data_IF_732584909603
#
_entry.id   IF_732584909603
#
_cell.length_a   1.000
_cell.length_b   1.000
_cell.length_c   1.000
_cell.angle_alpha   90.00
_cell.angle_beta   90.00
_cell.angle_gamma   90.00
#
_symmetry.space_group_name_H-M   'P 1'
#
loop_
_entity.id
_entity.type
_entity.pdbx_description
1 polymer ?
#
# COMPACT_ATOMS: atom_id res chain seq x y z
N UNK A 1 -31.40 28.93 62.37
CA UNK A 1 -31.45 27.68 61.62
C UNK A 1 -31.74 27.68 59.83
N UNK A 2 -31.78 28.81 59.43
CA UNK A 2 -31.89 29.12 57.89
C UNK A 2 -30.49 28.82 57.45
N UNK A 3 -29.17 29.49 57.88
CA UNK A 3 -27.68 29.77 57.47
C UNK A 3 -27.35 28.43 57.41
N UNK A 4 -27.61 26.88 57.88
CA UNK A 4 -26.70 26.03 57.98
C UNK A 4 -27.46 24.87 57.00
N UNK A 5 -28.62 25.50 56.57
CA UNK A 5 -29.37 24.79 55.41
C UNK A 5 -28.82 25.55 53.48
N UNK A 6 -28.47 26.98 53.55
CA UNK A 6 -27.94 27.11 52.99
C UNK A 6 -26.46 26.92 52.26
N UNK A 7 -25.39 26.44 53.38
CA UNK A 7 -24.29 25.68 53.46
C UNK A 7 -24.53 24.42 53.00
N UNK A 8 -25.28 23.69 53.30
CA UNK A 8 -25.26 22.23 52.77
C UNK A 8 -25.26 21.98 51.67
N UNK A 9 -26.69 23.32 50.83
CA UNK A 9 -27.20 23.31 49.52
C UNK A 9 -25.98 23.64 48.94
N UNK A 10 -25.50 24.49 49.17
CA UNK A 10 -24.06 24.76 48.01
C UNK A 10 -23.10 24.10 47.92
N UNK A 11 -22.71 23.06 48.98
CA UNK A 11 -21.62 22.28 49.54
C UNK A 11 -22.01 20.94 48.57
N UNK A 12 -23.66 20.68 48.38
CA UNK A 12 -24.34 19.55 47.45
C UNK A 12 -24.44 20.10 45.89
N UNK A 13 -24.53 21.57 45.85
CA UNK A 13 -23.89 22.18 44.11
C UNK A 13 -22.82 21.62 43.82
N UNK A 14 -21.29 21.66 44.41
CA UNK A 14 -20.16 22.22 43.81
C UNK A 14 -19.63 20.45 44.15
N UNK A 15 -20.41 19.17 44.95
CA UNK A 15 -20.46 18.31 44.53
C UNK A 15 -20.61 17.80 43.43
N UNK A 16 -21.89 18.35 42.88
CA UNK A 16 -22.28 17.69 41.48
C UNK A 16 -21.86 18.65 40.33
N UNK A 17 -21.04 19.88 40.34
CA UNK A 17 -20.41 20.04 39.79
C UNK A 17 -19.07 19.79 38.76
N UNK A 18 -17.84 18.38 40.15
CA UNK A 18 -16.96 17.51 39.74
C UNK A 18 -17.46 16.07 39.15
N UNK A 19 -17.33 15.85 37.91
CA UNK A 19 -17.25 14.24 37.82
C UNK A 19 -18.43 14.01 36.66
N UNK A 20 -18.51 14.96 35.91
CA UNK A 20 -18.69 14.71 34.34
C UNK A 20 -17.56 14.78 33.55
N UNK A 21 -16.68 13.99 34.55
CA UNK A 21 -15.16 14.01 32.94
C UNK A 21 -16.17 13.32 31.70
N UNK A 22 -16.28 13.98 30.50
CA UNK A 22 -16.89 13.22 29.54
C UNK A 22 -15.67 12.00 29.54
N UNK A 23 -16.33 10.70 29.82
CA UNK A 23 -15.84 9.52 29.27
C UNK A 23 -15.04 9.66 27.98
N UNK A 24 -13.86 9.96 27.73
CA UNK A 24 -13.08 10.50 26.12
C UNK A 24 -14.09 8.79 26.26
N UNK A 25 -14.69 8.49 24.93
CA UNK A 25 -15.07 7.47 24.45
C UNK A 25 -13.66 6.44 23.48
N UNK A 26 -13.50 5.72 25.09
CA UNK A 26 -12.08 4.65 24.90
C UNK A 26 -12.22 4.26 23.53
N UNK A 27 -11.24 4.05 22.70
CA UNK A 27 -11.00 3.47 21.48
C UNK A 27 -11.73 1.97 21.80
N UNK A 28 -12.37 1.87 20.77
CA UNK A 28 -13.45 0.79 21.11
C UNK A 28 -12.80 -0.63 20.20
N UNK A 29 -11.77 -1.37 20.92
CA UNK A 29 -11.11 -2.58 20.80
C UNK A 29 -12.02 -3.88 20.96
N UNK A 30 -12.28 -4.52 19.89
CA UNK A 30 -13.23 -5.95 20.10
C UNK A 30 -11.68 -6.71 21.37
N UNK A 31 -12.09 -7.37 22.26
CA UNK A 31 -11.17 -8.02 23.16
C UNK A 31 -10.22 -9.13 22.59
N UNK A 32 -10.80 -9.99 21.55
CA UNK A 32 -10.28 -11.10 21.37
C UNK A 32 -8.63 -10.19 20.13
N UNK A 33 -9.50 -9.25 19.54
CA UNK A 33 -8.23 -8.40 18.95
C UNK A 33 -7.08 -7.64 19.32
N UNK A 34 -7.27 -7.79 20.97
CA UNK A 34 -6.25 -6.95 21.98
C UNK A 34 -5.64 -8.08 22.01
N UNK A 35 -6.13 -8.98 22.73
CA UNK A 35 -5.24 -10.25 23.28
C UNK A 35 -4.60 -11.11 22.01
N UNK A 36 -5.05 -11.01 20.48
CA UNK A 36 -4.30 -11.31 19.06
C UNK A 36 -2.92 -10.38 18.89
N UNK A 37 -3.60 -8.81 19.26
CA UNK A 37 -1.99 -8.17 19.73
C UNK A 37 -0.85 -8.23 20.22
N UNK A 38 -1.64 -8.70 21.72
CA UNK A 38 -0.46 -8.48 23.14
C UNK A 38 0.21 -9.90 22.61
N UNK A 39 -0.34 -11.05 22.16
CA UNK A 39 0.33 -12.18 21.80
C UNK A 39 1.29 -11.98 20.60
N UNK A 40 1.13 -11.34 20.14
CA UNK A 40 2.29 -10.84 18.85
C UNK A 40 3.45 -9.76 19.30
N UNK A 41 2.74 -9.06 20.52
CA UNK A 41 3.98 -8.13 21.02
C UNK A 41 5.12 -9.04 21.38
N UNK A 42 4.80 -10.19 22.60
CA UNK A 42 5.23 -10.58 22.73
C UNK A 42 6.44 -11.84 22.19
N UNK A 43 6.03 -12.19 20.74
CA UNK A 43 6.32 -13.17 20.41
C UNK A 43 7.55 -12.22 19.29
N UNK A 44 7.13 -10.76 19.24
CA UNK A 44 7.95 -9.92 17.99
C UNK A 44 8.32 -8.64 18.38
N UNK A 45 8.25 -8.38 20.32
CA UNK A 45 8.05 -6.95 20.86
C UNK A 45 7.38 -5.65 20.66
N UNK A 46 6.60 -5.98 19.49
CA UNK A 46 6.03 -4.67 18.92
C UNK A 46 4.96 -5.02 18.00
N UNK A 47 3.68 -4.22 17.91
CA UNK A 47 3.00 -4.78 16.39
C UNK A 47 2.26 -3.52 16.23
N UNK A 48 2.01 -3.40 14.60
CA UNK A 48 1.22 -2.33 13.92
C UNK A 48 0.17 -1.95 14.89
N UNK A 49 -0.58 -0.68 15.15
CA UNK A 49 -1.55 0.00 15.33
C UNK A 49 -1.77 1.11 14.37
N UNK A 50 -3.35 1.31 13.66
CA UNK A 50 -3.76 2.45 13.50
C UNK A 50 -4.65 2.82 14.45
N UNK A 51 -4.32 4.30 14.62
CA UNK A 51 -4.96 5.27 15.47
C UNK A 51 -5.88 6.28 14.59
N UNK A 52 -7.23 6.27 14.37
CA UNK A 52 -7.80 7.11 14.00
C UNK A 52 -7.97 8.45 14.96
N UNK A 53 -7.47 9.28 14.95
CA UNK A 53 -7.19 10.98 15.54
C UNK A 53 -8.38 11.85 14.97
N UNK A 54 -9.22 11.78 13.65
CA UNK A 54 -9.84 12.87 13.53
C UNK A 54 -11.64 11.77 13.02
N UNK A 55 -12.28 12.77 13.02
CA UNK A 55 -13.46 11.68 12.28
C UNK A 55 -13.75 11.97 10.64
N UNK A 56 -13.79 10.80 9.95
CA UNK A 56 -13.40 11.58 8.45
C UNK A 56 -14.22 12.40 8.04
N UNK A 57 -14.03 13.65 7.00
CA UNK A 57 -14.49 14.95 6.98
C UNK A 57 -15.01 15.53 8.23
N UNK A 58 -14.56 15.56 9.07
CA UNK A 58 -14.93 16.85 10.87
C UNK A 58 -14.84 17.97 10.42
N UNK A 59 -13.52 17.80 9.01
CA UNK A 59 -13.05 19.61 8.77
C UNK A 59 -12.88 19.40 7.37
N UNK A 60 -13.59 20.12 6.86
CA UNK A 60 -14.14 20.52 5.57
C UNK A 60 -12.61 21.18 4.81
N UNK A 61 -11.52 21.76 4.99
CA UNK A 61 -10.96 22.37 4.72
C UNK A 61 -9.52 21.68 4.80
N UNK A 62 -8.71 21.30 3.87
CA UNK A 62 -7.88 20.11 3.76
C UNK A 62 -6.93 20.79 4.80
N UNK A 63 -6.30 21.89 4.29
CA UNK A 63 -4.84 22.41 5.28
C UNK A 63 -5.41 22.95 7.04
N UNK A 64 -6.64 22.82 7.31
CA UNK A 64 -7.09 22.99 8.35
C UNK A 64 -7.10 21.27 9.21
N UNK A 65 -7.51 20.67 8.41
CA UNK A 65 -7.78 19.76 8.82
C UNK A 65 -6.44 18.52 8.93
N UNK A 66 -5.14 18.85 7.88
CA UNK A 66 -3.68 18.60 8.30
C UNK A 66 -3.03 19.16 9.24
N UNK A 67 -3.14 20.61 9.77
CA UNK A 67 -2.40 20.81 10.94
C UNK A 67 -3.45 20.39 12.20
N UNK A 68 -4.65 20.27 12.66
CA UNK A 68 -5.55 19.66 13.22
C UNK A 68 -4.99 18.46 13.52
N UNK A 69 -4.85 17.27 12.44
CA UNK A 69 -4.20 16.28 12.60
C UNK A 69 -2.71 16.04 12.59
N UNK A 70 -2.06 16.90 12.66
CA UNK A 70 -0.64 17.12 12.82
C UNK A 70 -0.49 16.92 14.65
N UNK A 71 -1.51 18.24 15.01
CA UNK A 71 -1.55 18.65 16.64
C UNK A 71 -2.00 17.35 17.05
N UNK A 72 -2.86 16.34 16.88
CA UNK A 72 -2.97 15.27 17.34
C UNK A 72 -2.02 13.86 17.48
N UNK A 73 -1.36 13.60 16.35
CA UNK A 73 -0.59 13.36 16.13
C UNK A 73 0.56 13.81 17.60
N UNK A 74 0.68 14.39 17.21
CA UNK A 74 2.37 15.21 18.36
C UNK A 74 1.80 14.60 20.02
N UNK A 75 0.47 15.34 20.00
CA UNK A 75 -0.26 14.86 21.12
C UNK A 75 0.21 13.06 21.90
N UNK A 76 -0.21 12.38 20.85
CA UNK A 76 -0.42 11.33 20.73
C UNK A 76 0.44 10.61 20.78
N UNK A 77 1.51 11.04 20.34
CA UNK A 77 2.97 10.51 20.31
C UNK A 77 4.05 11.07 21.55
N UNK A 78 3.43 11.87 22.16
CA UNK A 78 3.92 12.38 23.47
C UNK A 78 3.30 11.24 24.63
N UNK A 79 2.26 11.17 24.72
CA UNK A 79 1.55 9.75 25.66
C UNK A 79 2.37 8.78 25.82
N UNK A 80 2.52 8.50 24.40
CA UNK A 80 3.43 7.39 23.95
C UNK A 80 4.69 6.97 24.72
N UNK A 81 5.63 8.37 24.04
CA UNK A 81 6.88 8.10 24.65
C UNK A 81 7.45 7.26 23.71
N UNK A 82 8.76 6.83 24.41
CA UNK A 82 9.29 5.27 23.90
C UNK A 82 8.53 4.27 23.41
N UNK A 83 7.29 4.01 23.72
CA UNK A 83 6.63 3.26 23.43
C UNK A 83 5.97 2.81 22.54
N UNK A 84 6.53 3.96 21.65
CA UNK A 84 5.82 4.25 20.50
C UNK A 84 7.43 4.01 19.89
N UNK A 85 7.56 3.29 18.39
CA UNK A 85 8.24 2.83 17.92
C UNK A 85 8.85 4.17 16.64
N UNK A 86 10.30 4.94 17.06
CA UNK A 86 10.55 5.77 15.85
C UNK A 86 10.40 5.50 14.55
N UNK A 87 9.98 4.47 14.06
CA UNK A 87 9.94 4.26 12.76
C UNK A 87 8.66 3.31 12.23
N UNK A 88 8.40 3.60 10.89
CA UNK A 88 6.79 2.62 10.60
C UNK A 88 6.06 3.69 11.06
N UNK A 89 6.01 4.96 10.67
CA UNK A 89 4.84 5.89 11.00
C UNK A 89 4.44 6.00 9.34
N UNK A 90 2.95 5.78 9.48
CA UNK A 90 2.11 6.37 8.20
C UNK A 90 1.03 7.32 8.14
N UNK A 91 0.64 8.60 8.24
CA UNK A 91 -0.79 9.41 8.41
C UNK A 91 -1.15 9.04 6.94
N UNK A 92 -2.30 8.75 7.13
CA UNK A 92 -3.57 8.72 6.24
C UNK A 92 -4.46 9.74 6.07
N UNK A 93 -4.37 10.30 5.12
CA UNK A 93 -5.36 11.23 4.68
C UNK A 93 -6.75 11.74 5.09
N UNK A 94 -7.05 10.60 5.75
CA UNK A 94 -8.23 10.18 5.96
C UNK A 94 -8.59 10.91 7.84
N UNK A 95 -7.30 10.95 8.62
CA UNK A 95 -7.15 11.76 9.95
C UNK A 95 -7.04 9.93 10.87
N UNK A 96 -6.18 9.53 10.39
CA UNK A 96 -5.20 8.55 11.67
C UNK A 96 -4.01 8.27 11.06
N UNK A 97 -3.66 7.87 12.07
CA UNK A 97 -2.01 7.27 12.23
C UNK A 97 -1.79 5.82 12.00
N UNK A 98 -0.74 5.56 11.52
CA UNK A 98 0.07 3.68 11.50
C UNK A 98 1.21 4.12 12.20
N UNK A 99 1.59 3.36 13.43
CA UNK A 99 2.57 3.32 14.22
C UNK A 99 2.41 1.86 14.76
N UNK A 100 4.39 1.16 15.04
CA UNK A 100 4.38 0.17 16.13
C UNK A 100 4.43 0.90 17.10
N UNK A 101 4.22 0.07 18.37
CA UNK A 101 3.73 -0.31 19.76
C UNK A 101 4.53 -1.28 20.84
N UNK A 102 4.83 -1.31 21.48
CA UNK A 102 5.17 -2.23 22.70
C UNK A 102 3.88 -2.66 23.42
N UNK A 103 3.87 -3.03 24.32
CA UNK A 103 2.80 -3.85 25.44
C UNK A 103 2.22 -2.74 25.40
N UNK A 104 2.85 -1.84 26.66
CA UNK A 104 2.62 -0.68 26.92
C UNK A 104 2.24 0.19 26.59
N UNK A 105 2.87 0.61 25.17
CA UNK A 105 2.23 1.07 24.13
C UNK A 105 0.96 1.02 23.65
N UNK A 106 0.19 -0.38 23.64
CA UNK A 106 -1.06 -0.94 23.04
C UNK A 106 -2.00 -0.18 23.97
N UNK A 107 -1.41 -0.36 25.56
CA UNK A 107 -2.35 0.05 26.59
C UNK A 107 -2.47 1.25 26.49
N UNK A 108 -1.35 2.45 26.45
CA UNK A 108 -1.59 3.69 26.41
C UNK A 108 -2.81 4.12 25.14
N UNK A 109 -2.18 3.54 23.84
CA UNK A 109 -3.12 3.40 23.06
C UNK A 109 -4.62 3.48 23.17
N UNK A 110 -4.68 2.44 23.68
CA UNK A 110 -6.54 2.18 23.97
C UNK A 110 -7.04 2.56 24.76
N UNK A 111 -6.58 3.54 25.94
CA UNK A 111 -6.47 4.44 26.93
C UNK A 111 -6.79 5.26 27.07
N UNK A 112 -6.33 5.85 25.60
CA UNK A 112 -6.20 7.93 24.75
C UNK A 112 -7.04 8.46 24.63
N UNK A 113 -7.58 9.53 25.36
CA UNK A 113 -8.87 10.07 25.15
C UNK A 113 -8.35 11.02 23.54
N UNK A 114 -7.10 10.75 22.62
CA UNK A 114 -7.31 11.42 21.67
C UNK A 114 -7.94 10.24 20.41
N UNK A 115 -7.67 9.12 20.75
CA UNK A 115 -7.95 7.82 20.29
C UNK A 115 -9.73 7.85 19.72
N UNK A 116 -9.94 7.74 18.79
CA UNK A 116 -11.18 7.74 18.38
C UNK A 116 -11.50 6.87 18.23
N UNK A 117 -10.60 5.59 17.68
CA UNK A 117 -10.69 4.45 17.38
C UNK A 117 -9.34 3.82 16.97
N UNK A 118 -9.25 2.21 17.47
CA UNK A 118 -7.83 1.89 16.85
C UNK A 118 -8.36 0.59 16.47
N UNK A 119 -7.66 0.54 15.51
CA UNK A 119 -7.85 -0.88 14.25
C UNK A 119 -6.20 -1.28 14.06
N UNK A 120 -6.82 -2.64 13.80
CA UNK A 120 -5.42 -3.42 13.68
C UNK A 120 -5.04 -3.63 12.01
N UNK A 121 -4.07 -3.40 11.96
CA UNK A 121 -3.10 -3.43 10.63
C UNK A 121 -2.73 -4.29 10.67
N UNK A 122 -3.39 -5.25 9.77
CA UNK A 122 -2.28 -6.58 8.88
C UNK A 122 -1.81 -5.96 8.10
N UNK A 123 -0.47 -5.65 7.90
CA UNK A 123 0.35 -5.71 7.05
C UNK A 123 0.75 -4.17 5.46
N UNK A 124 2.04 -3.91 5.95
CA UNK A 124 2.74 -3.35 4.79
C UNK A 124 2.35 -3.43 3.40
N UNK A 125 1.59 -4.52 3.01
CA UNK A 125 1.67 -5.04 1.83
C UNK A 125 0.96 -4.65 0.92
N UNK A 126 0.21 -3.23 1.28
CA UNK A 126 -0.85 -2.14 0.43
C UNK A 126 0.18 -1.41 -0.33
N UNK A 127 1.05 -0.85 0.22
CA UNK A 127 2.10 0.11 -0.37
C UNK A 127 2.55 0.08 -1.62
N UNK A 128 2.52 -1.21 -2.32
CA UNK A 128 3.44 -1.58 -3.20
C UNK A 128 2.89 -1.05 -4.61
N UNK A 129 3.39 -1.37 -5.79
CA UNK A 129 3.12 -1.50 -6.91
C UNK A 129 2.90 -2.48 -7.78
N UNK A 130 3.48 -3.42 -7.45
CA UNK A 130 3.25 -4.66 -7.42
C UNK A 130 2.15 -5.35 -7.09
N UNK A 131 1.52 -6.37 -7.99
CA UNK A 131 0.36 -6.98 -7.88
C UNK A 131 0.25 -7.52 -6.64
N UNK A 132 -0.66 -7.70 -5.60
CA UNK A 132 -1.01 -8.63 -5.17
C UNK A 132 -1.22 -9.80 -4.63
N UNK A 133 -1.42 -9.96 -5.56
CA UNK A 133 -2.31 -11.54 -6.68
C UNK A 133 -1.12 -12.43 -7.08
N UNK A 134 0.23 -11.91 -7.38
CA UNK A 134 1.37 -12.06 -8.10
C UNK A 134 2.01 -13.22 -6.76
N UNK A 135 2.16 -12.48 -5.71
CA UNK A 135 2.48 -14.30 -4.54
C UNK A 135 3.85 -13.31 -4.23
N UNK A 136 4.17 -11.83 -4.77
CA UNK A 136 5.54 -11.35 -4.48
C UNK A 136 5.89 -11.31 -2.59
N UNK A 137 4.68 -10.46 -2.34
CA UNK A 137 3.80 -10.28 -1.11
C UNK A 137 4.04 -11.26 -0.15
N UNK A 138 3.20 -12.39 -0.45
CA UNK A 138 2.88 -13.88 0.56
C UNK A 138 4.32 -14.69 0.62
N UNK A 139 5.57 -14.66 -0.80
CA UNK A 139 7.11 -14.62 -0.68
C UNK A 139 7.64 -14.18 0.29
N UNK A 140 7.59 -12.61 0.52
CA UNK A 140 8.10 -12.00 1.48
C UNK A 140 7.80 -12.56 2.78
N UNK A 141 6.54 -12.50 3.65
CA UNK A 141 5.85 -12.85 4.23
C UNK A 141 6.53 -14.35 4.39
N UNK A 142 6.16 -15.60 3.55
CA UNK A 142 6.11 -16.88 3.96
C UNK A 142 7.91 -16.80 4.37
N UNK A 143 8.83 -16.25 3.99
CA UNK A 143 10.56 -15.95 4.10
C UNK A 143 10.20 -15.50 5.50
N UNK A 144 9.90 -14.34 6.30
CA UNK A 144 9.47 -13.70 7.73
C UNK A 144 9.07 -14.82 8.59
N UNK A 145 8.60 -15.45 8.23
CA UNK A 145 7.59 -16.06 9.00
C UNK A 145 8.40 -17.71 9.33
N UNK A 146 9.28 -18.03 8.33
CA UNK A 146 10.02 -18.86 8.68
C UNK A 146 11.53 -18.44 8.78
N UNK A 147 12.09 -17.57 8.87
CA UNK A 147 12.88 -16.75 9.43
C UNK A 147 13.48 -16.88 10.99
N UNK A 148 14.14 -18.01 11.05
CA UNK A 148 14.67 -18.08 12.54
C UNK A 148 15.09 -16.57 13.11
N UNK A 149 16.08 -16.06 12.48
CA UNK A 149 15.90 -14.34 13.28
C UNK A 149 14.98 -13.50 12.79
N UNK A 150 14.08 -14.00 12.32
CA UNK A 150 12.88 -12.67 11.87
C UNK A 150 13.31 -11.85 10.80
N UNK A 151 14.23 -11.72 9.99
CA UNK A 151 14.77 -10.95 8.99
C UNK A 151 14.63 -11.94 7.77
N UNK A 152 14.21 -10.80 6.79
CA UNK A 152 14.13 -11.47 5.25
C UNK A 152 15.33 -10.80 4.43
N UNK A 153 15.71 -10.95 3.51
CA UNK A 153 16.25 -10.10 2.17
C UNK A 153 14.90 -9.25 0.89
N UNK A 154 15.51 -8.32 0.69
CA UNK A 154 13.97 -7.86 0.10
C UNK A 154 14.83 -6.93 -0.96
N UNK A 155 14.27 -7.05 -2.00
CA UNK A 155 14.89 -6.47 -3.20
C UNK A 155 13.25 -5.24 -3.36
N UNK A 156 14.32 -3.89 -2.79
CA UNK A 156 13.42 -2.64 -2.85
C UNK A 156 13.59 -1.87 -4.39
N UNK A 157 12.21 -1.58 -4.98
CA UNK A 157 12.32 -0.38 -6.45
C UNK A 157 12.12 0.66 -5.65
N UNK A 158 12.64 2.08 -5.83
CA UNK A 158 12.97 3.13 -5.37
C UNK A 158 11.57 4.06 -6.76
N UNK A 159 11.04 4.85 -5.51
CA UNK A 159 10.58 6.17 -6.48
C UNK A 159 11.29 6.89 -6.57
N UNK A 160 11.48 7.10 -8.13
CA UNK A 160 12.57 8.24 -9.00
C UNK A 160 11.94 9.07 -10.06
N UNK A 161 12.11 10.26 -9.41
CA UNK A 161 11.35 11.56 -9.72
C UNK A 161 11.74 11.31 -11.40
N UNK A 162 10.76 11.41 -11.97
CA UNK A 162 10.58 11.74 -13.13
C UNK A 162 11.12 10.09 -14.45
N UNK A 163 11.24 9.31 -13.70
CA UNK A 163 11.31 7.57 -14.25
C UNK A 163 9.67 7.45 -14.41
N UNK A 164 9.70 6.82 -15.03
CA UNK A 164 8.48 5.64 -15.69
C UNK A 164 9.04 4.09 -14.49
N UNK A 165 7.82 3.49 -13.65
CA UNK A 165 7.89 2.02 -13.60
C UNK A 165 7.32 1.14 -14.62
N UNK A 166 7.78 -0.27 -14.47
CA UNK A 166 7.87 -0.99 -15.43
C UNK A 166 7.38 -2.54 -15.02
N UNK A 167 6.80 -3.29 -15.28
CA UNK A 167 6.89 -4.73 -15.22
C UNK A 167 7.11 -5.42 -16.25
N UNK A 168 8.31 -6.05 -16.06
CA UNK A 168 8.65 -6.99 -17.49
C UNK A 168 7.99 -7.80 -17.75
N UNK A 169 7.88 -8.03 -18.76
CA UNK A 169 6.53 -9.10 -19.49
C UNK A 169 6.98 -10.75 -19.47
N UNK A 170 8.04 -11.06 -19.38
CA UNK A 170 8.22 -12.17 -18.98
C UNK A 170 8.88 -12.72 -17.69
N UNK A 171 9.35 -11.93 -17.10
CA UNK A 171 9.70 -12.24 -15.34
C UNK A 171 9.25 -11.85 -14.61
N UNK A 172 8.22 -10.71 -14.84
CA UNK A 172 7.57 -10.04 -13.75
C UNK A 172 8.31 -9.19 -12.70
N UNK A 173 9.39 -8.67 -13.32
CA UNK A 173 9.57 -8.26 -12.39
C UNK A 173 9.91 -6.31 -12.53
N UNK A 174 9.03 -6.06 -11.41
CA UNK A 174 8.85 -4.68 -10.66
C UNK A 174 10.08 -3.66 -11.37
N UNK A 175 9.97 -2.71 -11.79
CA UNK A 175 11.68 -1.63 -11.88
C UNK A 175 11.22 -0.43 -12.76
N UNK A 176 12.49 0.80 -12.39
CA UNK A 176 12.32 1.79 -13.03
C UNK A 176 12.49 1.77 -14.44
N UNK A 177 12.52 2.37 -15.02
CA UNK A 177 12.89 2.83 -16.21
C UNK A 177 13.91 4.17 -16.90
N UNK A 178 14.94 3.95 -16.20
CA UNK A 178 15.80 5.41 -16.54
C UNK A 178 16.30 5.33 -17.98
N UNK A 179 15.88 6.43 -18.72
CA UNK A 179 16.05 6.74 -20.12
C UNK A 179 16.92 7.73 -20.28
N UNK A 180 17.61 8.54 -18.89
CA UNK A 180 18.00 9.78 -19.29
C UNK A 180 19.08 9.71 -18.14
N UNK A 181 20.45 10.55 -18.24
CA UNK A 181 21.00 10.80 -17.27
C UNK A 181 20.97 11.71 -15.86
N UNK A 182 19.74 12.31 -16.52
CA UNK A 182 19.09 13.04 -15.48
C UNK A 182 18.09 12.36 -14.20
N UNK A 183 17.37 11.07 -15.18
CA UNK A 183 16.75 10.31 -14.52
C UNK A 183 18.11 9.16 -13.52
N UNK A 184 19.13 8.31 -13.71
CA UNK A 184 19.73 8.11 -12.79
C UNK A 184 20.53 9.01 -12.12
N UNK A 185 21.26 10.16 -11.97
CA UNK A 185 21.31 10.79 -11.14
C UNK A 185 19.97 11.00 -9.99
N UNK A 186 18.69 10.88 -10.27
CA UNK A 186 17.59 11.21 -9.50
C UNK A 186 17.60 9.68 -8.64
N UNK A 187 18.22 9.04 -9.94
CA UNK A 187 18.16 7.51 -9.04
C UNK A 187 18.62 7.37 -7.55
N UNK A 188 20.29 7.71 -8.13
CA UNK A 188 21.60 7.98 -7.00
C UNK A 188 20.68 8.72 -5.85
N UNK A 189 20.28 9.93 -6.16
CA UNK A 189 19.68 11.45 -5.09
C UNK A 189 18.49 10.22 -3.99
N UNK A 190 17.77 9.60 -5.00
CA UNK A 190 16.75 8.68 -4.19
C UNK A 190 16.93 7.61 -3.52
N UNK A 191 18.10 7.04 -3.57
CA UNK A 191 18.51 6.07 -2.55
C UNK A 191 19.37 6.77 -1.55
N UNK A 192 20.21 7.90 -2.01
CA UNK A 192 20.61 8.59 -1.07
C UNK A 192 19.88 8.97 0.18
N UNK A 193 18.73 9.90 -0.34
CA UNK A 193 17.54 10.72 0.05
C UNK A 193 16.74 9.24 1.27
N UNK A 194 16.49 8.16 0.74
CA UNK A 194 16.58 6.80 1.55
C UNK A 194 17.68 6.84 2.43
N UNK A 195 18.68 6.14 2.59
CA UNK A 195 19.35 5.87 3.40
C UNK A 195 19.63 7.07 4.77
N UNK A 196 19.81 8.27 3.91
CA UNK A 196 19.57 9.75 5.08
C UNK A 196 18.51 9.32 5.82
N UNK A 197 17.50 8.92 5.72
CA UNK A 197 16.13 8.76 6.07
C UNK A 197 15.92 7.93 7.05
N UNK A 198 16.17 6.67 6.41
CA UNK A 198 16.81 5.75 7.88
C UNK A 198 18.05 5.80 8.28
N UNK A 199 18.25 7.17 8.46
CA UNK A 199 19.80 6.68 9.36
C UNK A 199 21.12 5.94 8.86
N UNK A 200 20.83 5.20 7.78
CA UNK A 200 21.90 4.55 7.18
C UNK A 200 23.45 5.33 7.34
N UNK A 201 24.49 4.51 7.99
CA UNK A 201 25.71 5.55 7.73
C UNK A 201 26.63 5.57 6.56
N UNK A 202 27.00 6.57 5.61
CA UNK A 202 26.91 6.62 4.43
C UNK A 202 28.55 6.72 3.89
N UNK A 203 28.94 6.94 5.63
CA UNK A 203 30.55 6.01 5.43
C UNK A 203 31.28 5.41 5.62
N UNK A 204 30.48 4.12 5.70
CA UNK A 204 31.06 3.10 6.59
C UNK A 204 31.25 1.42 5.40
N UNK A 205 30.83 1.90 3.97
CA UNK A 205 31.11 1.18 3.38
C UNK A 205 29.56 0.01 3.19
N UNK A 206 29.68 -0.82 2.46
CA UNK A 206 28.35 -1.79 2.51
C UNK A 206 28.70 -3.34 3.33
N UNK A 207 27.99 -4.22 3.70
CA UNK A 207 26.91 -3.61 4.41
C UNK A 207 26.60 -2.49 5.33
N UNK A 208 25.61 -1.95 5.48
CA UNK A 208 25.26 -0.60 6.41
C UNK A 208 24.25 -1.00 7.03
N UNK A 209 23.98 -0.65 8.45
CA UNK A 209 22.46 -1.02 9.08
C UNK A 209 22.13 0.19 9.86
N UNK A 210 20.85 1.04 9.88
CA UNK A 210 20.42 1.95 10.46
C UNK A 210 20.10 1.62 11.80
N UNK A 211 20.64 3.02 12.56
CA UNK A 211 21.36 2.59 13.91
C UNK A 211 20.17 1.58 15.10
N UNK A 212 18.65 1.48 14.78
CA UNK A 212 18.03 0.76 15.36
C UNK A 212 17.66 -0.88 15.01
N UNK A 213 18.77 -0.92 13.74
CA UNK A 213 18.97 -2.06 13.78
C UNK A 213 17.91 -2.91 13.17
N UNK A 214 17.03 -2.35 12.19
CA UNK A 214 15.92 -2.51 11.46
C UNK A 214 15.54 -3.02 9.94
N UNK A 215 16.92 -1.71 8.99
CA UNK A 215 17.06 -2.57 7.99
C UNK A 215 18.76 -2.45 8.09
N UNK A 216 18.72 -3.44 7.28
CA UNK A 216 20.48 -3.19 6.42
C UNK A 216 20.52 -2.95 5.04
N UNK A 217 21.64 -2.37 4.56
CA UNK A 217 21.69 -2.22 3.06
C UNK A 217 22.68 -2.80 2.71
N UNK A 218 22.31 -4.09 1.31
CA UNK A 218 23.67 -5.29 1.28
C UNK A 218 24.08 -4.78 -0.17
N UNK A 219 23.26 -4.45 -0.95
CA UNK A 219 23.67 -3.36 -2.27
C UNK A 219 23.06 -2.81 -2.72
N UNK A 220 23.86 -1.92 -4.05
CA UNK A 220 23.11 -0.15 -4.45
C UNK A 220 23.39 -0.63 -5.58
N UNK A 221 24.29 -1.94 -6.09
CA UNK A 221 24.52 -2.03 -7.84
C UNK A 221 23.16 -1.89 -8.74
N UNK A 222 21.83 -2.01 -8.37
CA UNK A 222 20.89 -1.94 -8.84
C UNK A 222 20.22 -0.24 -9.08
N UNK A 223 20.71 0.43 -8.07
CA UNK A 223 20.33 1.89 -8.24
C UNK A 223 20.58 2.60 -9.54
N UNK A 224 21.20 2.49 -10.01
CA UNK A 224 21.26 2.84 -11.25
C UNK A 224 21.40 2.27 -12.68
N UNK A 225 21.10 0.96 -12.51
CA UNK A 225 20.54 0.17 -13.57
C UNK A 225 19.33 0.50 -13.75
N UNK A 226 18.54 0.11 -12.31
CA UNK A 226 16.92 -0.04 -12.79
C UNK A 226 16.52 0.09 -11.62
N UNK A 227 17.13 1.49 -10.45
CA UNK A 227 16.30 1.78 -9.60
C UNK A 227 16.19 0.81 -8.33
N UNK A 228 17.15 0.15 -7.87
CA UNK A 228 16.63 -1.06 -6.82
C UNK A 228 17.55 -0.83 -6.17
N UNK A 229 17.15 -1.27 -4.84
CA UNK A 229 18.39 -1.84 -3.30
C UNK A 229 18.15 -3.06 -2.72
N UNK A 230 19.17 -3.55 -2.81
CA UNK A 230 19.15 -5.18 -2.17
C UNK A 230 19.18 -4.63 -0.54
N UNK A 231 18.36 -5.00 0.25
CA UNK A 231 18.16 -4.76 1.72
C UNK A 231 17.90 -5.78 2.37
N UNK A 232 18.71 -5.83 3.42
CA UNK A 232 17.93 -7.29 4.60
C UNK A 232 16.78 -6.22 5.58
N UNK A 233 15.81 -6.74 6.25
CA UNK A 233 15.09 -6.31 7.07
C UNK A 233 13.88 -7.31 7.92
N UNK A 234 13.31 -6.24 8.91
CA UNK A 234 12.40 -7.25 9.68
C UNK A 234 10.96 -6.68 9.19
N UNK A 235 9.81 -7.51 9.51
CA UNK A 235 8.19 -6.97 9.71
C UNK A 235 7.98 -5.52 9.69
N UNK A 236 8.82 -4.71 10.71
CA UNK A 236 9.06 -3.11 10.66
C UNK A 236 9.71 -2.48 9.99
N UNK A 237 10.91 -2.91 9.14
CA UNK A 237 11.24 -2.32 8.37
C UNK A 237 10.56 -2.73 6.63
N UNK A 238 10.00 -3.74 6.61
CA UNK A 238 9.26 -3.66 5.58
C UNK A 238 7.98 -2.63 5.77
N UNK A 239 7.27 -2.60 6.75
CA UNK A 239 6.57 -1.26 6.98
C UNK A 239 7.21 0.21 6.72
N UNK A 240 8.35 0.38 7.37
CA UNK A 240 8.93 1.63 7.31
C UNK A 240 8.96 1.95 5.94
N UNK A 241 9.46 0.94 5.09
CA UNK A 241 9.74 0.65 3.57
C UNK A 241 8.45 1.50 2.64
N UNK A 242 7.52 0.62 2.43
CA UNK A 242 6.24 0.13 2.50
C UNK A 242 5.73 1.90 3.01
N UNK A 243 4.92 2.16 3.82
CA UNK A 243 4.53 3.11 4.60
C UNK A 243 4.98 4.56 4.25
N UNK A 244 6.43 4.98 3.91
CA UNK A 244 6.60 6.49 3.82
C UNK A 244 6.71 6.45 1.75
N UNK A 245 6.08 5.56 1.10
CA UNK A 245 6.06 5.59 -0.08
C UNK A 245 7.91 5.70 -0.62
N UNK A 246 8.74 5.11 0.13
CA UNK A 246 10.37 4.91 -0.14
C UNK A 246 10.53 3.59 -1.11
N UNK A 247 9.72 3.25 -1.19
CA UNK A 247 10.03 1.59 -2.03
C UNK A 247 8.27 1.98 -2.62
N UNK A 248 8.31 1.85 -3.94
CA UNK A 248 7.80 1.39 -4.73
C UNK A 248 7.08 0.34 -5.29
N UNK A 249 8.12 -0.62 -5.02
CA UNK A 249 8.22 -1.84 -4.61
C UNK A 249 8.83 -2.86 -4.18
N UNK A 250 8.65 -3.86 -3.56
CA UNK A 250 9.07 -4.83 -2.53
C UNK A 250 9.13 -6.25 -3.37
N UNK A 251 9.94 -6.85 -3.46
CA UNK A 251 10.25 -8.50 -3.55
C UNK A 251 11.08 -9.27 -2.78
N UNK A 252 10.98 -10.61 -2.83
CA UNK A 252 12.09 -11.16 -2.28
C UNK A 252 12.97 -11.80 -3.42
N UNK A 253 14.28 -11.09 -3.35
CA UNK A 253 15.33 -11.80 -4.19
C UNK A 253 15.12 -12.76 -4.51
N UNK A 254 15.06 -12.85 -6.62
CA UNK A 254 15.35 -14.39 -7.02
C UNK A 254 13.77 -14.57 -7.35
N UNK A 255 12.84 -13.85 -6.63
CA UNK A 255 11.19 -14.38 -6.97
C UNK A 255 10.74 -13.71 -8.13
N UNK A 256 10.08 -14.72 -8.93
CA UNK A 256 9.91 -14.49 -9.75
C UNK A 256 8.37 -14.57 -9.70
N UNK A 257 6.88 -14.12 -10.30
CA UNK A 257 5.82 -14.12 -10.51
C UNK A 257 5.20 -15.17 -10.93
N UNK A 258 4.45 -15.99 -10.36
CA UNK A 258 4.24 -17.60 -10.52
C UNK A 258 2.90 -17.48 -11.72
N UNK A 259 2.04 -16.42 -11.77
CA UNK A 259 0.22 -16.19 -12.01
C UNK A 259 0.47 -15.65 -13.72
N UNK A 260 -0.22 -16.64 -14.78
CA UNK A 260 -0.79 -15.90 -16.03
C UNK A 260 -1.80 -15.33 -15.48
N UNK A 261 -1.93 -14.31 -16.45
CA UNK A 261 -3.28 -13.54 -16.71
C UNK A 261 -4.17 -14.71 -16.56
N UNK A 262 -5.49 -13.98 -15.26
CA UNK A 262 -6.71 -14.90 -15.40
C UNK A 262 -7.86 -14.68 -16.47
N UNK A 263 -8.12 -15.48 -16.65
CA UNK A 263 -8.68 -15.46 -18.30
C UNK A 263 -10.42 -15.81 -17.69
N UNK A 264 -10.98 -14.86 -17.68
CA UNK A 264 -12.71 -14.78 -17.20
C UNK A 264 -13.79 -14.56 -17.89
N UNK A 265 -14.66 -15.39 -18.27
CA UNK A 265 -15.88 -15.30 -19.11
C UNK A 265 -16.79 -14.36 -18.80
N UNK A 266 -17.21 -13.06 -19.48
CA UNK A 266 -18.31 -12.07 -18.88
C UNK A 266 -19.32 -12.81 -20.19
N UNK A 267 -20.67 -12.43 -20.07
CA UNK A 267 -21.96 -12.47 -20.84
C UNK A 267 -21.75 -11.43 -21.88
N UNK A 268 -22.21 -11.56 -22.71
CA UNK A 268 -22.95 -9.96 -24.26
C UNK A 268 -23.26 -8.94 -23.23
N UNK A 269 -22.09 -7.94 -23.80
CA UNK A 269 -22.59 -6.29 -22.88
C UNK A 269 -23.86 -5.90 -23.82
N UNK A 270 -24.19 -4.54 -24.11
CA UNK A 270 -25.26 -4.59 -24.87
C UNK A 270 -24.33 -3.57 -26.08
N UNK A 271 -23.40 -4.18 -26.23
CA UNK A 271 -22.17 -3.37 -27.21
C UNK A 271 -22.77 -4.23 -28.88
N UNK A 272 -22.61 -4.17 -29.64
CA UNK A 272 -23.49 -4.86 -31.13
C UNK A 272 -22.33 -5.99 -30.73
N UNK A 273 -23.16 -7.63 -31.43
CA UNK A 273 -22.28 -8.51 -31.55
C UNK A 273 -21.02 -8.43 -32.65
N UNK A 274 -19.50 -8.48 -31.85
CA UNK A 274 -18.72 -9.05 -33.08
C UNK A 274 -18.85 -9.30 -34.39
N UNK A 275 -17.74 -9.19 -35.73
CA UNK A 275 -17.74 -10.24 -36.59
C UNK A 275 -17.65 -11.86 -36.64
N UNK A 276 -18.10 -12.56 -37.93
CA UNK A 276 -17.99 -13.69 -37.08
C UNK A 276 -16.72 -13.91 -37.15
N UNK A 277 -16.45 -15.00 -36.13
CA UNK A 277 -14.90 -15.37 -36.05
C UNK A 277 -14.69 -14.45 -35.41
N UNK A 278 -14.63 -13.83 -34.72
CA UNK A 278 -14.43 -12.71 -33.82
C UNK A 278 -15.04 -12.71 -32.38
N UNK A 279 -13.97 -12.63 -31.26
CA UNK A 279 -14.74 -11.83 -29.94
C UNK A 279 -14.57 -10.85 -29.45
N UNK A 280 -15.15 -10.06 -28.40
CA UNK A 280 -14.74 -9.13 -27.74
C UNK A 280 -14.03 -9.65 -26.32
N UNK A 281 -13.12 -8.63 -26.13
CA UNK A 281 -12.06 -9.23 -24.65
C UNK A 281 -12.10 -8.01 -23.92
N UNK A 282 -11.71 -7.28 -23.03
CA UNK A 282 -11.54 -6.09 -21.64
C UNK A 282 -10.49 -6.64 -21.42
N UNK A 283 -9.25 -6.31 -21.77
CA UNK A 283 -7.19 -6.77 -21.36
C UNK A 283 -7.11 -5.36 -20.49
N UNK A 284 -6.78 -6.10 -18.51
CA UNK A 284 -6.87 -4.97 -17.20
C UNK A 284 -4.93 -5.36 -17.38
N UNK A 285 -4.54 -4.38 -17.40
CA UNK A 285 -2.92 -4.13 -16.84
C UNK A 285 -3.21 -4.41 -15.31
N UNK A 286 -1.82 -4.78 -14.65
CA UNK A 286 -1.57 -4.33 -13.69
C UNK A 286 -0.64 -2.79 -13.40
N UNK A 287 -1.06 -2.55 -12.32
CA UNK A 287 -0.47 -1.34 -12.29
C UNK A 287 0.89 -0.75 -12.38
N UNK A 288 1.01 0.17 -13.60
CA UNK A 288 2.04 0.60 -14.11
C UNK A 288 2.59 2.05 -13.74
N UNK A 289 1.46 2.45 -12.68
CA UNK A 289 2.03 3.67 -12.16
C UNK A 289 1.25 3.90 -10.95
N UNK A 290 1.48 4.50 -9.76
CA UNK A 290 0.61 4.75 -8.49
C UNK A 290 -0.10 6.59 -8.77
N UNK A 291 -1.13 7.13 -8.28
CA UNK A 291 -1.63 8.10 -7.81
C UNK A 291 -0.99 9.22 -7.26
N UNK A 292 0.27 8.86 -7.03
CA UNK A 292 1.11 10.28 -5.61
C UNK A 292 2.20 10.76 -6.90
N UNK A 293 2.04 11.52 -6.92
CA UNK A 293 2.80 13.40 -7.86
C UNK A 293 2.78 12.91 -9.18
N UNK A 294 2.35 11.82 -9.58
CA UNK A 294 2.09 12.03 -11.30
C UNK A 294 0.97 13.06 -12.14
N UNK A 295 1.00 13.63 -12.97
CA UNK A 295 0.02 14.45 -13.21
C UNK A 295 -1.16 13.46 -14.09
N UNK A 296 -2.25 13.52 -13.80
CA UNK A 296 -3.59 12.34 -14.72
C UNK A 296 -3.07 12.21 -15.56
N UNK A 297 -2.78 13.09 -16.72
CA UNK A 297 -2.52 13.45 -18.29
C UNK A 297 -1.23 12.28 -18.73
N UNK A 298 0.11 12.30 -17.56
CA UNK A 298 1.01 11.67 -17.22
C UNK A 298 0.87 9.99 -17.56
N UNK A 299 0.04 9.92 -16.22
CA UNK A 299 -0.53 8.55 -15.78
C UNK A 299 -1.02 7.98 -17.18
N UNK A 300 -2.36 8.59 -17.95
CA UNK A 300 -2.99 7.82 -19.07
C UNK A 300 -2.23 7.89 -19.75
N UNK A 301 -0.98 8.72 -20.01
CA UNK A 301 -0.27 8.27 -21.19
C UNK A 301 0.40 6.95 -21.00
N UNK A 302 1.07 6.77 -19.68
CA UNK A 302 1.59 5.40 -19.34
C UNK A 302 0.59 3.86 -19.76
N UNK A 303 -0.50 3.94 -19.00
CA UNK A 303 -1.34 3.38 -19.40
C UNK A 303 -1.46 2.54 -20.02
N UNK A 304 -1.61 3.87 -21.42
CA UNK A 304 -1.95 3.22 -22.69
C UNK A 304 -0.83 3.24 -23.57
N UNK A 305 0.33 3.18 -23.33
CA UNK A 305 1.01 3.03 -24.24
C UNK A 305 1.69 1.30 -23.75
N UNK A 306 1.25 1.32 -22.42
CA UNK A 306 1.78 -0.10 -22.10
C UNK A 306 0.45 -1.37 -22.33
N UNK A 307 -0.85 -0.43 -22.44
CA UNK A 307 -2.01 -1.70 -23.22
C UNK A 307 -1.26 -1.65 -24.68
N UNK A 308 -1.11 -0.66 -25.51
CA UNK A 308 -0.38 -0.84 -26.66
C UNK A 308 0.54 -1.75 -26.84
N UNK A 309 1.36 -1.60 -26.05
CA UNK A 309 2.86 -2.89 -26.15
C UNK A 309 2.53 -3.95 -25.45
N UNK A 310 1.26 -4.34 -24.87
CA UNK A 310 0.43 -5.48 -24.71
C UNK A 310 -0.25 -5.75 -25.83
N UNK A 311 -1.11 -5.35 -26.67
CA UNK A 311 -1.25 -5.42 -27.73
C UNK A 311 -0.65 -5.58 -29.19
N UNK A 312 0.35 -4.84 -29.44
CA UNK A 312 1.09 -5.18 -30.38
C UNK A 312 1.46 -6.26 -31.69
N UNK A 313 1.68 -7.02 -30.37
CA UNK A 313 1.75 -8.32 -31.15
C UNK A 313 0.10 -9.04 -31.49
N UNK A 314 -0.92 -8.09 -31.47
CA UNK A 314 -2.37 -9.49 -32.09
C UNK A 314 -2.61 -8.51 -33.08
N UNK A 315 -3.47 -8.86 -33.54
CA UNK A 315 -4.42 -8.40 -34.91
C UNK A 315 -5.94 -7.96 -34.21
N UNK A 316 -5.52 -6.68 -33.57
CA UNK A 316 -6.99 -6.07 -33.09
C UNK A 316 -7.83 -5.83 -34.10
N UNK A 317 -8.83 -5.57 -34.52
CA UNK A 317 -9.42 -5.66 -35.64
C UNK A 317 -10.61 -4.44 -34.63
N UNK A 318 -10.40 -2.80 -35.60
CA UNK A 318 -10.77 -1.80 -35.84
C UNK A 318 -10.04 -0.94 -34.49
N UNK A 319 -10.42 -0.05 -34.07
CA UNK A 319 -9.86 0.79 -32.48
C UNK A 319 -10.14 0.40 -31.15
N UNK A 320 -8.86 0.39 -30.54
CA UNK A 320 -9.31 -0.16 -29.25
C UNK A 320 -9.78 0.96 -28.81
N UNK A 321 -11.29 0.43 -27.63
CA UNK A 321 -11.65 1.58 -26.53
C UNK A 321 -11.33 2.07 -25.05
N UNK A 322 -10.81 2.81 -25.03
CA UNK A 322 -10.16 3.45 -24.10
C UNK A 322 -11.36 3.37 -23.38
N UNK A 323 -10.81 2.66 -21.88
CA UNK A 323 -11.94 3.45 -20.89
C UNK A 323 -11.07 4.27 -20.05
N UNK A 324 -12.02 4.85 -19.12
CA UNK A 324 -11.57 5.72 -18.13
C UNK A 324 -10.42 5.44 -16.73
N UNK A 325 -9.34 6.32 -17.02
CA UNK A 325 -8.41 6.47 -16.17
C UNK A 325 -7.08 5.01 -16.94
N UNK A 326 -7.52 4.45 -18.24
CA UNK A 326 -6.60 3.51 -19.32
C UNK A 326 -6.03 2.49 -18.31
N UNK A 327 -6.28 2.09 -17.27
CA UNK A 327 -6.06 0.28 -16.47
C UNK A 327 -6.90 -0.85 -17.64
N UNK A 328 -7.40 -0.39 -18.11
CA UNK A 328 -8.40 -1.50 -18.91
C UNK A 328 -8.56 -0.73 -20.40
N UNK A 329 -8.78 -1.81 -21.37
CA UNK A 329 -8.96 -1.32 -22.80
C UNK A 329 -9.97 -2.77 -23.23
N UNK A 330 -11.13 -2.02 -24.70
CA UNK A 330 -11.82 -3.03 -24.73
C UNK A 330 -11.71 -3.04 -26.49
N UNK A 331 -11.21 -4.36 -26.41
CA UNK A 331 -10.91 -4.81 -27.68
C UNK A 331 -12.01 -5.83 -28.68
N UNK A 332 -11.51 -5.81 -29.66
CA UNK A 332 -12.17 -7.17 -31.15
C UNK A 332 -11.22 -7.51 -31.79
N UNK A 333 -11.14 -8.76 -31.14
CA UNK A 333 -9.92 -9.62 -32.06
C UNK A 333 -10.87 -10.92 -32.55
N UNK A 334 -9.82 -11.74 -33.88
CA UNK A 334 -10.01 -12.84 -34.45
C UNK A 334 -9.93 -14.12 -33.23
N UNK A 335 -10.59 -14.89 -32.89
CA UNK A 335 -10.68 -15.94 -32.08
C UNK A 335 -9.23 -16.83 -31.76
N UNK A 336 -8.53 -17.01 -32.31
CA UNK A 336 -7.50 -17.00 -32.98
C UNK A 336 -6.41 -16.56 -32.21
N UNK A 337 -6.45 -14.69 -32.59
CA UNK A 337 -5.80 -13.89 -31.47
C UNK A 337 -6.07 -14.09 -30.17
N UNK A 338 -7.52 -14.53 -30.00
CA UNK A 338 -7.97 -13.98 -28.29
C UNK A 338 -7.48 -15.32 -27.68
N UNK A 339 -7.27 -16.45 -28.11
CA UNK A 339 -6.83 -17.64 -27.92
C UNK A 339 -5.45 -17.30 -27.19
N UNK A 340 -4.71 -16.94 -28.44
CA UNK A 340 -3.25 -16.56 -28.33
C UNK A 340 -2.98 -15.43 -27.36
N UNK A 341 -3.46 -14.32 -26.91
CA UNK A 341 -3.55 -13.23 -26.20
C UNK A 341 -4.16 -13.99 -24.20
N UNK A 342 -4.77 -15.11 -24.75
CA UNK A 342 -5.50 -16.16 -23.15
C UNK A 342 -4.38 -16.42 -22.72
N UNK A 343 -3.79 -17.21 -24.06
CA UNK A 343 -2.52 -18.18 -23.24
C UNK A 343 -1.33 -17.34 -23.39
N UNK A 344 -1.09 -16.45 -23.47
CA UNK A 344 -0.03 -15.31 -23.38
C UNK A 344 0.63 -15.01 -22.11
N UNK A 345 2.00 -14.86 -21.85
CA UNK A 345 2.42 -15.07 -20.46
C UNK A 345 2.79 -13.69 -19.94
N UNK A 346 2.34 -12.79 -21.27
CA UNK A 346 2.58 -11.32 -20.43
C UNK A 346 2.24 -11.02 -19.15
N UNK A 347 3.64 -11.14 -18.48
CA UNK A 347 3.04 -10.92 -16.68
C UNK A 347 2.33 -9.40 -16.24
N UNK A 348 2.23 -8.44 -17.44
CA UNK A 348 1.62 -6.98 -17.11
C UNK A 348 0.56 -7.24 -17.09
N UNK A 349 -0.17 -7.88 -17.75
CA UNK A 349 -1.76 -8.47 -17.79
C UNK A 349 -2.21 -9.25 -16.79
N UNK A 350 -2.96 -8.12 -16.18
CA UNK A 350 -3.62 -8.53 -14.81
C UNK A 350 -4.75 -9.80 -15.06
N UNK A 351 -5.68 -9.37 -16.06
CA UNK A 351 -6.54 -10.38 -16.75
C UNK A 351 -7.58 -10.37 -17.97
N UNK A 352 -8.01 -11.07 -18.15
CA UNK A 352 -8.88 -11.00 -20.05
C UNK A 352 -9.78 -11.52 -19.58
N UNK A 353 -10.82 -10.42 -19.58
CA UNK A 353 -12.27 -10.31 -19.41
C UNK A 353 -12.92 -10.71 -21.27
N UNK A 354 -13.08 -12.32 -21.45
CA UNK A 354 -13.68 -12.60 -22.88
C UNK A 354 -15.67 -12.69 -22.69
N UNK A 355 -16.13 -12.05 -23.85
CA UNK A 355 -17.46 -12.01 -23.74
C UNK A 355 -18.13 -13.07 -24.47
N UNK A 356 -18.77 -13.75 -24.54
CA UNK A 356 -18.97 -14.91 -24.10
C UNK A 356 -20.87 -14.82 -24.92
N UNK A 357 -21.55 -16.08 -25.77
CA UNK A 357 -22.72 -15.90 -25.39
C UNK A 357 -23.44 -16.34 -24.09
N UNK A 358 -24.28 -15.39 -23.95
CA UNK A 358 -25.34 -16.38 -22.80
C UNK A 358 -26.21 -17.25 -23.06
N UNK A 359 -25.81 -18.17 -22.29
CA UNK A 359 -27.11 -18.99 -22.48
C UNK A 359 -28.52 -18.38 -22.07
N UNK A 360 -28.70 -17.64 -23.15
CA UNK A 360 -30.01 -17.04 -22.80
C UNK A 360 -31.39 -18.43 -22.69
N UNK A 361 -31.99 -18.80 -21.49
CA UNK A 361 -33.36 -19.80 -21.88
C UNK A 361 -33.86 -18.76 -23.20
N UNK A 362 -34.46 -20.15 -23.99
CA UNK A 362 -34.89 -19.76 -25.17
C UNK A 362 -36.38 -19.45 -24.26
N UNK A 363 -36.52 -18.20 -24.52
CA UNK A 363 -38.31 -17.58 -24.58
C UNK A 363 -39.23 -18.69 -24.88
N UNK A 364 -40.04 -19.15 -23.59
CA UNK A 364 -41.06 -19.94 -24.30
C UNK A 364 -41.97 -19.73 -25.19
N UNK A 365 -42.19 -20.65 -26.11
CA UNK A 365 -43.14 -20.80 -27.13
C UNK A 365 -44.91 -19.39 -27.02
#
# INVERSE_FOLDING_TARGET
MLFRRVVATLALSLLSAGVFLPFAQAAEIHPLEYEQLRDRIKQRGSAPVAVWLLRLFSIPDADARAVELQARIDRLLVELGREALPGGRHVNSGGGIMLWVTEAGLEIVVNSPLALRVLFFNEWRHSTLLPQSDGHLDELDRRLKTSASGWVDVEATLAVPGAEFDIDRHTGEGSVVLKSPAQHSAAVDAAMLLFRRLGVPTSSGLPASTAGGVITVLDVSGVTRNGTVLLRTNERGLAELAWNNWAIALKAPGYRPMLAPLVIPQGYTTQPEPGAGQSRAVVFLKTPAEEWGVALATRNAIYRRALEDVLAPYAVSGTPRWEEAFGRTTVVLPDAELERLAQARDLRVKYVVIEKPINKPAAPP
#
